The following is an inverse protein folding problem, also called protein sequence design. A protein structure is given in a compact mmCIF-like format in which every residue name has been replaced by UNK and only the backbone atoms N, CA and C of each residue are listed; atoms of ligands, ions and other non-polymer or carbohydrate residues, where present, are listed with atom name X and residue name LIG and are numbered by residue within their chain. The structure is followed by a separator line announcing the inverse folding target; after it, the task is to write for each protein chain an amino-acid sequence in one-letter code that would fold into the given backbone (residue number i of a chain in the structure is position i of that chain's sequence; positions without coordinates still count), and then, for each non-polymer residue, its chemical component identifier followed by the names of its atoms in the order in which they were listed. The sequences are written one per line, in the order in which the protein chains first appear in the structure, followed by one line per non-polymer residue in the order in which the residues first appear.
data_IF_764248354961
#
_entry.id   IF_764248354961
#
_cell.length_a   1.000
_cell.length_b   1.000
_cell.length_c   1.000
_cell.angle_alpha   90.00
_cell.angle_beta   90.00
_cell.angle_gamma   90.00
#
_symmetry.space_group_name_H-M   'P 1'
#
loop_
_entity.id
_entity.type
_entity.pdbx_description
1 polymer ?
#
# COMPACT_ATOMS: atom_id res chain seq x y z
N UNK A 1 18.02 -8.57 -29.21
CA UNK A 1 18.03 -8.82 -27.28
C UNK A 1 19.38 -8.90 -27.28
N UNK A 2 19.69 -7.88 -25.78
CA UNK A 2 21.03 -7.32 -25.68
C UNK A 2 21.14 -8.48 -24.03
N UNK A 3 22.10 -9.48 -24.51
CA UNK A 3 22.97 -9.83 -23.70
C UNK A 3 24.22 -9.05 -22.87
N UNK A 4 24.06 -8.19 -21.87
CA UNK A 4 24.83 -7.37 -21.05
C UNK A 4 25.71 -8.61 -20.70
N UNK A 5 26.94 -8.67 -21.37
CA UNK A 5 27.83 -9.28 -20.45
C UNK A 5 28.77 -8.90 -18.96
N UNK A 6 29.63 -9.14 -17.74
CA UNK A 6 29.77 -9.40 -16.72
C UNK A 6 30.26 -7.97 -16.51
N UNK A 7 30.71 -7.62 -17.49
CA UNK A 7 31.85 -6.03 -16.95
C UNK A 7 31.66 -4.64 -17.59
N UNK A 8 30.52 -4.27 -18.15
CA UNK A 8 29.79 -3.15 -18.35
C UNK A 8 28.42 -2.44 -18.00
N UNK A 9 28.77 -1.54 -17.06
CA UNK A 9 27.30 -0.92 -16.50
C UNK A 9 26.70 -0.33 -18.07
N UNK A 10 25.31 -1.08 -18.64
CA UNK A 10 25.28 -0.81 -19.74
C UNK A 10 24.32 0.44 -19.70
N UNK A 11 24.79 1.73 -19.71
CA UNK A 11 23.88 3.06 -20.06
C UNK A 11 22.97 2.56 -20.85
N UNK A 12 21.60 2.31 -21.04
CA UNK A 12 20.57 2.10 -21.89
C UNK A 12 19.75 3.25 -22.31
N UNK A 13 20.22 3.90 -23.20
CA UNK A 13 19.58 5.33 -23.82
C UNK A 13 17.93 4.94 -24.44
N UNK A 14 17.83 3.84 -25.32
CA UNK A 14 16.39 3.66 -25.61
C UNK A 14 15.66 2.82 -25.03
N UNK A 15 14.42 2.42 -25.88
CA UNK A 15 12.90 1.64 -25.53
C UNK A 15 14.01 0.15 -25.82
N UNK A 16 14.64 -0.24 -24.30
CA UNK A 16 15.48 -1.89 -24.32
C UNK A 16 14.89 -2.91 -23.61
N UNK A 17 14.59 -3.75 -24.22
CA UNK A 17 14.08 -4.85 -23.55
C UNK A 17 15.44 -5.44 -22.92
N UNK A 18 15.83 -5.68 -22.07
CA UNK A 18 17.14 -6.27 -21.48
C UNK A 18 16.82 -7.56 -20.65
N UNK A 19 16.82 -8.86 -20.89
CA UNK A 19 17.16 -9.68 -19.88
C UNK A 19 18.70 -10.04 -19.34
N UNK A 20 18.28 -10.32 -18.12
CA UNK A 20 19.31 -9.78 -17.03
C UNK A 20 19.29 -11.97 -16.68
N UNK A 21 19.95 -12.67 -16.80
CA UNK A 21 20.26 -14.26 -16.30
C UNK A 21 21.77 -14.06 -15.37
N UNK A 22 21.65 -14.46 -14.80
CA UNK A 22 22.46 -15.09 -13.66
C UNK A 22 23.63 -14.21 -13.01
N UNK A 23 23.34 -13.69 -11.55
CA UNK A 23 24.85 -13.35 -11.02
C UNK A 23 25.77 -12.09 -11.89
N UNK A 24 24.81 -10.70 -11.62
CA UNK A 24 25.64 -9.57 -11.64
C UNK A 24 26.41 -9.55 -10.47
N UNK A 25 27.49 -9.62 -9.77
CA UNK A 25 28.48 -9.74 -8.81
C UNK A 25 28.03 -8.14 -8.41
N UNK A 26 27.99 -7.76 -6.92
CA UNK A 26 27.53 -6.81 -6.69
C UNK A 26 27.99 -5.53 -6.76
N UNK A 27 29.13 -5.70 -7.75
CA UNK A 27 30.32 -4.17 -7.72
C UNK A 27 29.83 -3.36 -8.76
N UNK A 28 28.65 -4.03 -9.59
CA UNK A 28 28.02 -2.48 -10.67
C UNK A 28 26.63 -3.07 -10.76
N UNK A 29 26.03 -1.78 -10.00
CA UNK A 29 24.63 -1.89 -10.31
C UNK A 29 23.94 -0.94 -11.28
N UNK A 30 23.23 -1.84 -12.58
CA UNK A 30 23.26 -0.93 -13.69
C UNK A 30 22.25 0.43 -13.54
N UNK A 31 22.36 1.44 -13.98
CA UNK A 31 21.70 2.52 -13.59
C UNK A 31 21.36 2.63 -15.12
N UNK A 32 19.91 2.17 -15.48
CA UNK A 32 19.14 2.31 -16.71
C UNK A 32 18.24 3.55 -16.92
N UNK A 33 18.82 4.06 -17.43
CA UNK A 33 17.95 5.71 -18.26
C UNK A 33 17.31 5.39 -19.52
N UNK A 34 16.23 5.19 -19.16
CA UNK A 34 15.69 4.89 -21.10
C UNK A 34 13.95 5.32 -21.25
N UNK A 35 13.80 5.60 -22.34
CA UNK A 35 12.31 5.88 -23.01
C UNK A 35 10.95 4.78 -22.81
N UNK A 36 11.47 3.25 -22.47
CA UNK A 36 10.91 2.76 -21.38
C UNK A 36 11.60 1.62 -21.21
N UNK A 37 11.27 1.20 -20.17
CA UNK A 37 12.12 0.02 -19.34
C UNK A 37 11.32 -1.17 -19.26
N UNK A 38 12.07 -1.98 -20.11
CA UNK A 38 11.40 -3.66 -19.82
C UNK A 38 12.16 -4.40 -19.31
N UNK A 39 12.41 -4.95 -17.53
CA UNK A 39 13.55 -5.87 -17.03
C UNK A 39 12.81 -7.10 -16.96
N UNK A 40 13.87 -8.53 -16.92
CA UNK A 40 13.38 -9.38 -16.74
C UNK A 40 14.83 -9.84 -15.83
N UNK A 41 14.60 -9.56 -14.52
CA UNK A 41 16.22 -10.13 -13.56
C UNK A 41 16.17 -11.16 -12.73
N UNK A 42 17.39 -12.09 -12.53
CA UNK A 42 17.22 -12.89 -11.20
C UNK A 42 17.70 -12.34 -10.16
N UNK A 43 18.32 -11.66 -10.65
CA UNK A 43 19.07 -10.71 -9.31
C UNK A 43 18.16 -9.19 -8.45
N UNK A 44 19.17 -8.78 -7.82
CA UNK A 44 18.90 -7.57 -7.03
C UNK A 44 19.09 -6.03 -8.31
N UNK A 45 18.35 -5.35 -8.54
CA UNK A 45 17.97 -4.00 -9.50
C UNK A 45 17.61 -2.92 -8.87
N UNK A 46 18.18 -2.12 -9.66
CA UNK A 46 17.93 -0.25 -9.40
C UNK A 46 18.26 0.30 -10.66
N UNK A 47 16.99 1.24 -10.63
CA UNK A 47 16.37 1.97 -11.96
C UNK A 47 16.15 2.90 -11.91
N UNK A 48 16.65 4.08 -12.34
CA UNK A 48 16.05 5.60 -12.82
C UNK A 48 15.63 5.57 -14.13
N UNK A 49 14.38 5.62 -14.48
CA UNK A 49 13.57 6.04 -15.43
C UNK A 49 12.91 7.10 -15.52
N UNK A 50 12.51 8.08 -17.23
CA UNK A 50 11.46 9.53 -17.15
C UNK A 50 10.28 8.13 -17.69
N UNK A 51 10.29 7.51 -18.22
CA UNK A 51 9.11 7.02 -19.12
C UNK A 51 8.89 5.33 -18.45
N UNK A 52 7.64 5.16 -18.51
CA UNK A 52 7.20 3.41 -18.11
C UNK A 52 8.18 2.43 -18.08
N UNK A 53 7.97 2.06 -16.75
CA UNK A 53 9.03 0.95 -16.16
C UNK A 53 8.10 -0.59 -16.19
N UNK A 54 8.08 -1.15 -16.70
CA UNK A 54 8.17 -2.75 -16.87
C UNK A 54 9.23 -3.87 -16.14
N UNK A 55 8.85 -4.25 -14.78
CA UNK A 55 9.85 -5.03 -14.53
C UNK A 55 9.15 -6.34 -14.03
N UNK A 56 9.99 -7.69 -14.10
CA UNK A 56 9.34 -9.05 -13.56
C UNK A 56 10.95 -9.39 -13.14
N UNK A 57 10.76 -9.45 -11.81
CA UNK A 57 11.84 -9.87 -11.00
C UNK A 57 11.92 -11.06 -10.18
N UNK A 58 13.19 -11.80 -9.44
CA UNK A 58 12.78 -12.66 -8.27
C UNK A 58 13.57 -11.94 -7.40
N UNK A 59 14.48 -11.31 -7.15
CA UNK A 59 15.18 -10.70 -6.17
C UNK A 59 14.72 -9.31 -5.94
N UNK A 60 15.12 -8.13 -4.82
CA UNK A 60 14.89 -6.86 -4.58
C UNK A 60 14.68 -5.80 -5.90
N UNK A 61 13.90 -5.29 -5.88
CA UNK A 61 13.90 -4.01 -6.78
C UNK A 61 13.65 -2.69 -6.30
N UNK A 62 14.58 -1.82 -6.49
CA UNK A 62 14.42 -0.32 -6.06
C UNK A 62 14.46 0.15 -7.46
N UNK A 63 13.11 1.56 -7.87
CA UNK A 63 12.96 2.05 -9.15
C UNK A 63 12.95 3.51 -8.50
N UNK A 64 13.51 4.82 -8.73
CA UNK A 64 12.90 5.71 -9.24
C UNK A 64 12.25 6.01 -10.65
N UNK A 65 10.92 6.72 -10.25
CA UNK A 65 9.96 6.48 -12.11
C UNK A 65 9.94 8.05 -12.06
N UNK A 66 10.53 8.88 -12.74
CA UNK A 66 10.30 10.50 -12.49
C UNK A 66 8.89 11.12 -13.58
N UNK A 67 8.39 10.24 -13.96
CA UNK A 67 7.00 10.71 -15.21
C UNK A 67 5.86 9.76 -15.24
N UNK A 68 6.21 8.53 -15.63
CA UNK A 68 5.30 7.41 -15.72
C UNK A 68 4.80 6.32 -14.78
N UNK A 69 3.84 5.36 -15.06
CA UNK A 69 3.22 4.43 -14.18
C UNK A 69 4.55 3.44 -14.23
N UNK A 70 4.91 2.63 -13.18
CA UNK A 70 5.59 1.41 -12.83
C UNK A 70 4.80 0.61 -12.49
N UNK A 71 5.05 -0.76 -13.28
CA UNK A 71 4.55 -2.13 -13.30
C UNK A 71 5.62 -2.95 -12.70
N UNK A 72 5.07 -3.39 -11.35
CA UNK A 72 6.19 -4.69 -11.03
C UNK A 72 5.68 -5.88 -11.07
N UNK A 73 6.62 -7.13 -11.35
CA UNK A 73 6.34 -8.45 -10.34
C UNK A 73 7.44 -8.80 -9.70
N UNK A 74 7.42 -9.05 -8.32
CA UNK A 74 8.53 -9.42 -7.46
C UNK A 74 8.48 -10.62 -6.62
N UNK A 75 9.18 -11.38 -6.32
CA UNK A 75 9.05 -12.27 -5.11
C UNK A 75 9.78 -11.34 -3.90
N UNK A 76 10.80 -11.13 -4.32
CA UNK A 76 11.61 -10.03 -3.08
C UNK A 76 10.94 -8.85 -2.61
N UNK A 77 11.75 -8.28 -1.83
CA UNK A 77 11.23 -6.78 -1.62
C UNK A 77 11.75 -5.87 -2.38
N UNK A 78 10.49 -4.51 -2.43
CA UNK A 78 10.27 -3.53 -3.47
C UNK A 78 10.57 -2.93 -3.14
N UNK A 79 11.01 -1.43 -3.75
CA UNK A 79 11.16 -0.05 -3.41
C UNK A 79 11.34 0.46 -4.37
N UNK A 80 10.04 1.79 -4.24
CA UNK A 80 9.78 2.50 -5.57
C UNK A 80 9.58 4.18 -5.21
N UNK A 81 10.06 4.78 -5.84
CA UNK A 81 9.49 6.16 -5.39
C UNK A 81 8.79 6.52 -7.33
N UNK A 82 8.00 7.45 -7.14
CA UNK A 82 7.06 7.37 -8.00
C UNK A 82 6.38 8.46 -7.96
N UNK A 83 6.16 9.49 -9.28
CA UNK A 83 5.28 10.59 -9.67
C UNK A 83 4.15 10.06 -10.21
N UNK A 84 3.89 8.90 -10.49
CA UNK A 84 2.37 8.53 -11.49
C UNK A 84 2.40 6.91 -10.61
N UNK A 85 1.52 6.29 -11.45
CA UNK A 85 0.34 5.34 -10.79
C UNK A 85 1.60 4.04 -10.68
N UNK A 86 1.54 3.20 -9.39
CA UNK A 86 2.29 2.35 -9.17
C UNK A 86 1.48 1.17 -8.82
N UNK A 87 1.90 -0.21 -10.23
CA UNK A 87 1.23 -1.11 -9.59
C UNK A 87 2.35 -2.56 -9.85
N UNK A 88 1.71 -3.14 -8.50
CA UNK A 88 2.65 -4.41 -7.93
C UNK A 88 2.11 -5.43 -7.35
N UNK A 89 2.61 -6.89 -7.74
CA UNK A 89 2.82 -7.96 -7.26
C UNK A 89 3.80 -8.16 -6.83
N UNK A 90 3.90 -8.14 -5.24
CA UNK A 90 4.89 -8.91 -4.46
C UNK A 90 4.79 -10.18 -3.68
N UNK A 91 5.81 -10.71 -3.32
CA UNK A 91 5.73 -11.76 -2.48
C UNK A 91 6.05 -11.55 -0.81
N UNK A 92 7.19 -10.53 -0.83
CA UNK A 92 7.85 -9.88 0.05
C UNK A 92 7.34 -8.92 0.46
N UNK A 93 8.12 -7.80 1.45
CA UNK A 93 7.92 -6.18 1.84
C UNK A 93 7.59 -5.12 0.57
N UNK A 94 6.74 -4.36 1.05
CA UNK A 94 6.73 -3.24 -0.63
C UNK A 94 6.83 -1.87 0.35
N UNK A 95 7.66 -1.14 0.03
CA UNK A 95 7.91 0.25 0.12
C UNK A 95 7.84 1.31 -0.77
N UNK A 96 7.06 2.36 -0.77
CA UNK A 96 6.73 3.33 -1.77
C UNK A 96 6.21 4.49 -0.97
N UNK A 97 6.72 5.36 -2.50
CA UNK A 97 6.57 7.01 -2.54
C UNK A 97 5.99 7.23 -3.62
N UNK A 98 4.82 7.49 -3.46
CA UNK A 98 4.25 8.01 -5.27
C UNK A 98 3.20 9.22 -5.11
N UNK A 99 3.28 10.10 -5.77
CA UNK A 99 2.21 11.37 -6.12
C UNK A 99 0.92 10.48 -7.00
N UNK A 100 0.91 10.02 -7.54
CA UNK A 100 -0.03 9.04 -8.08
C UNK A 100 -0.88 7.58 -7.62
N UNK A 101 -1.79 7.37 -8.36
CA UNK A 101 -2.39 6.06 -7.54
C UNK A 101 -1.63 4.82 -7.33
N UNK A 102 -1.88 3.75 -6.22
CA UNK A 102 -1.08 2.86 -5.86
C UNK A 102 -2.04 1.81 -5.84
N UNK A 103 -1.57 0.56 -6.38
CA UNK A 103 -2.04 -0.25 -6.51
C UNK A 103 -1.52 -1.80 -6.38
N UNK A 104 -1.75 -2.50 -5.42
CA UNK A 104 -0.59 -3.69 -4.97
C UNK A 104 -1.54 -5.04 -4.85
N UNK A 105 -0.89 -6.05 -5.03
CA UNK A 105 -1.78 -7.18 -4.67
C UNK A 105 -0.07 -8.32 -4.17
N UNK A 106 -0.02 -8.40 -2.82
CA UNK A 106 0.91 -9.47 -2.23
C UNK A 106 0.27 -9.86 -0.82
N UNK A 107 1.59 -10.52 -0.46
CA UNK A 107 1.53 -11.16 0.95
C UNK A 107 2.29 -10.69 1.67
N UNK A 108 3.40 -9.96 1.63
CA UNK A 108 4.45 -9.47 2.65
C UNK A 108 3.39 -8.02 3.32
N UNK A 109 4.32 -7.14 3.60
CA UNK A 109 4.43 -6.08 5.07
C UNK A 109 4.16 -5.21 3.34
N UNK A 110 3.23 -3.88 3.82
CA UNK A 110 3.12 -2.98 2.85
C UNK A 110 3.47 -1.42 3.35
N UNK A 111 4.36 -0.53 3.07
CA UNK A 111 4.39 0.41 4.18
C UNK A 111 4.50 1.72 2.63
N UNK A 112 3.22 2.43 2.40
CA UNK A 112 2.80 3.36 1.13
C UNK A 112 2.63 4.99 1.77
N UNK A 113 3.55 6.04 1.08
CA UNK A 113 2.95 7.41 1.17
C UNK A 113 2.44 7.80 -0.13
N UNK A 114 1.44 8.28 -0.51
CA UNK A 114 0.75 8.62 -1.41
C UNK A 114 0.17 9.90 -1.09
N UNK A 115 -0.06 10.47 -2.79
CA UNK A 115 -1.14 11.63 -3.07
C UNK A 115 -2.53 11.12 -3.51
N UNK A 116 -2.59 10.68 -3.57
CA UNK A 116 -3.98 9.58 -4.50
C UNK A 116 -4.52 8.21 -4.47
N UNK A 117 -5.28 7.75 -4.82
CA UNK A 117 -6.06 6.74 -4.30
C UNK A 117 -5.05 5.48 -4.00
N UNK A 118 -5.58 4.75 -2.84
CA UNK A 118 -4.39 3.60 -2.68
C UNK A 118 -5.32 2.16 -2.65
N UNK A 119 -5.43 1.16 -3.29
CA UNK A 119 -5.62 -0.21 -3.48
C UNK A 119 -4.96 -1.50 -3.10
N UNK A 120 -5.20 -2.06 -1.97
CA UNK A 120 -3.90 -3.14 -1.71
C UNK A 120 -4.86 -4.33 -1.23
N UNK A 121 -4.45 -5.47 -1.56
CA UNK A 121 -4.62 -6.66 -1.22
C UNK A 121 -3.05 -7.16 -0.44
N UNK A 122 -2.86 -7.39 0.65
CA UNK A 122 -2.23 -8.05 1.65
C UNK A 122 -2.63 -9.06 2.69
N UNK A 123 -1.74 -10.05 2.79
CA UNK A 123 -1.87 -10.62 3.85
C UNK A 123 -1.45 -10.15 4.87
N UNK A 124 -0.29 -9.80 5.13
CA UNK A 124 0.52 -9.21 6.22
C UNK A 124 0.02 -7.57 6.59
N UNK A 125 0.74 -7.00 7.82
CA UNK A 125 0.46 -5.51 8.16
C UNK A 125 0.58 -4.58 6.56
N UNK A 126 -0.32 -3.68 6.75
CA UNK A 126 -0.58 -2.24 6.04
C UNK A 126 -0.21 -1.13 6.66
N UNK A 127 0.51 -0.34 6.40
CA UNK A 127 1.03 1.29 6.89
C UNK A 127 0.77 1.96 6.09
N UNK A 128 -0.40 3.25 5.77
CA UNK A 128 -0.66 4.08 4.59
C UNK A 128 -0.67 5.14 5.34
N UNK A 129 -0.04 5.96 4.72
CA UNK A 129 0.03 7.77 4.65
C UNK A 129 -0.46 8.01 3.04
N UNK A 130 -1.83 8.66 2.97
CA UNK A 130 -2.62 9.01 1.75
C UNK A 130 -3.13 10.62 2.20
N UNK A 131 -3.46 11.02 0.83
CA UNK A 131 -3.84 12.45 0.87
C UNK A 131 -5.42 11.80 0.56
N UNK A 132 -5.99 11.04 -0.05
CA UNK A 132 -7.13 10.91 -1.36
C UNK A 132 -7.76 8.96 -0.40
N UNK A 133 -8.28 8.86 -1.25
CA UNK A 133 -9.28 7.41 -0.87
C UNK A 133 -8.21 6.84 -0.59
N UNK A 134 -8.38 5.41 0.34
CA UNK A 134 -7.94 4.00 0.86
C UNK A 134 -8.71 2.86 0.81
N UNK A 135 -8.37 2.24 -0.04
CA UNK A 135 -8.67 0.38 -0.31
C UNK A 135 -8.14 -0.50 0.27
N UNK A 136 -8.46 -1.15 1.04
CA UNK A 136 -7.99 -1.93 1.49
C UNK A 136 -8.29 -3.50 1.74
N UNK A 137 -7.95 -4.71 1.44
CA UNK A 137 -8.10 -6.16 1.95
C UNK A 137 -6.78 -6.65 2.57
N UNK A 138 -6.83 -6.81 4.33
CA UNK A 138 -5.71 -7.47 4.37
C UNK A 138 -6.36 -8.48 5.25
N UNK A 139 -4.97 -9.39 5.91
CA UNK A 139 -5.34 -10.68 6.81
C UNK A 139 -4.83 -10.28 7.77
N UNK A 140 -3.50 -9.40 8.32
CA UNK A 140 -3.09 -8.86 9.66
C UNK A 140 -3.57 -7.49 9.43
N UNK A 141 -2.93 -6.84 10.88
CA UNK A 141 -3.17 -5.93 11.12
C UNK A 141 -2.94 -4.28 9.80
N UNK A 142 -4.19 -3.29 10.30
CA UNK A 142 -3.80 -2.03 8.80
C UNK A 142 -3.81 -0.90 9.80
N UNK A 143 -3.14 0.30 9.49
CA UNK A 143 -3.05 1.11 10.12
C UNK A 143 -2.55 1.95 9.13
N UNK A 144 -3.83 3.37 8.98
CA UNK A 144 -3.65 4.22 7.72
C UNK A 144 -4.15 5.97 8.62
N UNK A 145 -3.06 6.86 7.59
CA UNK A 145 -3.56 8.06 8.02
C UNK A 145 -3.94 9.04 6.77
N UNK A 146 -5.41 9.07 6.46
CA UNK A 146 -6.43 9.56 5.32
C UNK A 146 -6.57 11.07 5.48
N UNK A 147 -6.77 12.06 4.70
CA UNK A 147 -7.53 12.94 4.67
C UNK A 147 -8.56 12.43 3.87
N UNK A 148 -8.95 11.67 2.98
CA UNK A 148 -10.35 11.51 2.39
C UNK A 148 -10.77 9.99 3.07
N UNK A 149 -11.69 9.11 2.27
CA UNK A 149 -12.54 8.37 2.37
C UNK A 149 -11.41 7.12 2.41
N UNK A 150 -11.79 5.90 3.66
CA UNK A 150 -11.20 4.84 3.93
C UNK A 150 -11.94 3.45 4.04
N UNK A 151 -12.25 2.62 3.10
CA UNK A 151 -12.23 1.52 3.21
C UNK A 151 -12.05 0.01 3.61
N UNK A 152 -11.77 -0.72 4.86
CA UNK A 152 -11.37 -1.68 4.76
C UNK A 152 -11.79 -2.82 5.34
N UNK A 153 -11.76 -3.70 4.84
CA UNK A 153 -11.70 -5.62 5.22
C UNK A 153 -10.38 -6.30 5.92
N UNK A 154 -10.37 -6.62 7.33
CA UNK A 154 -9.29 -6.71 7.88
C UNK A 154 -9.91 -8.03 8.68
N UNK A 155 -8.76 -8.73 8.60
CA UNK A 155 -8.90 -9.88 9.97
C UNK A 155 -8.85 -9.34 11.37
N UNK A 156 -7.52 -9.07 11.13
CA UNK A 156 -6.74 -8.10 12.36
C UNK A 156 -7.14 -6.96 12.64
N UNK A 157 -6.31 -6.22 13.63
CA UNK A 157 -6.78 -5.16 14.28
C UNK A 157 -6.42 -3.94 13.08
N UNK A 158 -7.55 -2.72 13.57
CA UNK A 158 -7.66 -1.92 12.76
C UNK A 158 -7.09 -0.76 13.35
N UNK A 159 -6.47 0.33 12.95
CA UNK A 159 -6.25 1.63 13.56
C UNK A 159 -6.31 3.00 12.21
N UNK A 160 -7.20 3.49 12.48
CA UNK A 160 -7.63 4.85 11.35
C UNK A 160 -7.81 6.07 11.81
N UNK A 161 -6.95 6.98 10.81
CA UNK A 161 -6.98 8.44 11.54
C UNK A 161 -7.24 9.23 10.25
N UNK A 162 -8.80 9.48 9.84
CA UNK A 162 -9.33 10.06 8.52
C UNK A 162 -9.94 11.27 8.78
N UNK A 163 -9.64 12.47 8.04
CA UNK A 163 -11.01 13.15 8.17
C UNK A 163 -12.61 13.03 7.70
N UNK A 164 -12.18 12.55 6.61
CA UNK A 164 -13.95 12.16 6.40
C UNK A 164 -14.01 10.85 6.00
N UNK A 165 -15.30 9.98 5.80
CA UNK A 165 -15.86 9.30 5.61
C UNK A 165 -15.22 7.63 5.99
N UNK A 166 -15.41 6.78 7.07
CA UNK A 166 -14.60 5.98 7.41
C UNK A 166 -15.56 4.24 7.27
N UNK A 167 -15.61 3.20 6.55
CA UNK A 167 -16.06 2.46 6.59
C UNK A 167 -15.10 0.66 6.62
N UNK A 168 -15.16 0.10 7.83
CA UNK A 168 -14.54 -0.88 7.63
C UNK A 168 -15.38 -2.22 8.29
N UNK A 169 -15.14 -3.37 7.91
CA UNK A 169 -15.35 -4.64 7.92
C UNK A 169 -14.12 -5.23 9.21
N UNK A 170 -13.84 -5.84 10.04
CA UNK A 170 -12.99 -6.25 11.20
C UNK A 170 -13.20 -7.95 11.83
N UNK A 171 -12.58 -8.58 12.10
CA UNK A 171 -12.89 -9.31 13.28
C UNK A 171 -12.77 -9.03 14.55
N UNK A 172 -11.34 -8.69 14.24
CA UNK A 172 -10.53 -7.81 15.96
C UNK A 172 -11.01 -6.56 16.10
N UNK A 173 -10.16 -6.33 16.75
CA UNK A 173 -10.29 -4.95 17.56
C UNK A 173 -10.39 -3.57 16.54
N UNK A 174 -10.75 -2.43 16.42
CA UNK A 174 -11.09 -1.50 15.65
C UNK A 174 -10.72 0.04 16.83
N UNK A 175 -9.91 0.77 16.60
CA UNK A 175 -9.85 1.99 16.80
C UNK A 175 -9.45 3.07 15.95
N UNK A 176 -10.47 4.21 15.65
CA UNK A 176 -10.81 5.23 14.74
C UNK A 176 -10.49 6.58 15.49
N UNK A 177 -10.22 7.52 14.57
CA UNK A 177 -10.38 8.66 14.83
C UNK A 177 -10.49 9.29 13.50
N UNK A 178 -12.10 9.59 13.37
CA UNK A 178 -12.30 10.51 11.99
C UNK A 178 -13.44 12.31 12.18
N UNK A 179 -13.43 13.06 11.32
CA UNK A 179 -14.56 13.92 12.03
C UNK A 179 -15.67 13.47 11.34
N UNK A 180 -15.87 12.61 9.64
CA UNK A 180 -16.69 12.67 9.50
C UNK A 180 -17.82 11.45 9.93
N UNK A 181 -18.74 10.95 9.01
CA UNK A 181 -18.97 9.72 9.29
C UNK A 181 -18.05 8.06 9.73
N UNK A 182 -18.56 7.48 10.37
CA UNK A 182 -17.90 5.98 10.58
C UNK A 182 -19.11 5.09 10.68
N UNK A 183 -18.49 4.32 9.50
CA UNK A 183 -19.49 2.88 9.60
C UNK A 183 -18.64 1.59 9.60
N UNK A 184 -18.66 0.67 11.02
CA UNK A 184 -17.80 -0.03 11.69
C UNK A 184 -18.81 -1.68 11.56
N UNK A 185 -18.41 -2.78 11.13
CA UNK A 185 -18.65 -4.32 10.96
C UNK A 185 -17.46 -4.89 12.17
N UNK A 186 -17.74 -4.96 13.60
CA UNK A 186 -16.45 -5.74 14.07
C UNK A 186 -17.11 -6.92 14.72
N UNK A 187 -16.47 -8.11 15.36
CA UNK A 187 -16.30 -8.81 16.35
C UNK A 187 -16.18 -8.50 17.31
N UNK A 188 -14.56 -8.07 17.82
CA UNK A 188 -14.43 -7.56 19.03
C UNK A 188 -14.13 -6.29 19.23
N UNK A 189 -13.51 -5.39 19.99
CA UNK A 189 -13.86 -4.44 21.13
C UNK A 189 -13.24 -3.34 19.73
N UNK A 190 -14.34 -1.91 19.82
CA UNK A 190 -14.52 -1.02 18.89
C UNK A 190 -14.22 0.43 19.49
N UNK A 191 -12.92 1.26 19.24
CA UNK A 191 -13.16 2.65 19.76
C UNK A 191 -13.14 3.63 18.75
N UNK A 192 -14.20 4.34 18.77
CA UNK A 192 -13.70 5.93 18.12
C UNK A 192 -14.05 7.37 18.75
N UNK A 193 -13.62 7.87 18.35
CA UNK A 193 -13.69 9.23 18.55
C UNK A 193 -13.80 9.86 16.91
N UNK A 194 -15.04 10.42 16.89
CA UNK A 194 -15.84 10.66 15.42
C UNK A 194 -16.73 11.90 15.99
N UNK A 195 -16.65 13.30 14.96
CA UNK A 195 -17.03 14.44 14.93
C UNK A 195 -18.95 14.24 14.52
N UNK A 196 -19.01 13.47 13.88
CA UNK A 196 -20.34 13.41 13.07
C UNK A 196 -20.66 12.30 13.38
N UNK A 197 -21.65 11.33 12.25
CA UNK A 197 -22.64 10.62 12.31
C UNK A 197 -21.46 8.86 13.18
N UNK A 198 -21.73 8.08 13.57
CA UNK A 198 -21.33 7.06 13.63
C UNK A 198 -22.44 5.83 13.69
N UNK A 199 -22.16 5.20 13.35
CA UNK A 199 -23.19 3.71 13.12
C UNK A 199 -22.26 2.17 13.32
N UNK A 200 -22.33 1.42 14.26
CA UNK A 200 -21.49 0.38 15.03
C UNK A 200 -22.51 -0.69 14.98
N UNK A 201 -22.07 -1.91 14.59
CA UNK A 201 -22.06 -3.52 14.28
C UNK A 201 -21.47 -4.07 15.55
N UNK A 202 -20.94 -4.28 16.46
CA UNK A 202 -19.97 -4.86 17.34
C UNK A 202 -20.90 -6.46 17.77
N UNK A 203 -19.97 -7.60 18.32
CA UNK A 203 -20.27 -7.86 19.77
C UNK A 203 -20.16 -8.22 20.93
N UNK A 204 -18.40 -7.65 21.18
CA UNK A 204 -17.92 -7.37 22.27
C UNK A 204 -17.95 -5.52 22.68
N UNK A 205 -16.94 -5.18 23.17
CA UNK A 205 -17.15 -3.70 23.93
C UNK A 205 -16.87 -3.11 23.03
N UNK A 206 -17.72 -1.63 23.34
CA UNK A 206 -17.88 -0.43 22.00
C UNK A 206 -17.16 0.68 23.10
N UNK A 207 -16.88 1.59 22.57
CA UNK A 207 -16.59 2.87 23.75
C UNK A 207 -16.56 4.12 22.33
N UNK A 208 -17.30 4.77 22.71
CA UNK A 208 -17.94 6.05 21.49
C UNK A 208 -17.24 6.84 22.28
N UNK A 209 -16.61 8.56 21.64
CA UNK A 209 -17.21 10.15 21.94
C UNK A 209 -17.26 10.09 20.36
N UNK A 210 -18.92 10.68 20.38
CA UNK A 210 -19.26 11.46 19.32
C UNK A 210 -20.02 12.60 19.39
N UNK A 211 -19.56 13.39 18.41
CA UNK A 211 -20.97 14.66 18.87
C UNK A 211 -22.20 14.33 18.72
N UNK A 212 -22.40 14.33 17.76
CA UNK A 212 -23.88 14.02 16.45
C UNK A 212 -24.21 13.02 17.12
N UNK A 213 -25.18 12.04 15.78
CA UNK A 213 -25.95 10.79 16.03
C UNK A 213 -25.08 9.47 16.06
N UNK A 214 -25.24 8.80 17.02
CA UNK A 214 -25.02 7.50 17.10
C UNK A 214 -26.10 6.13 17.00
N UNK A 215 -25.69 5.42 16.33
CA UNK A 215 -26.61 4.05 16.35
C UNK A 215 -25.48 3.12 16.35
N UNK A 216 -26.17 1.91 17.58
CA UNK A 216 -25.02 1.11 17.78
C UNK A 216 -25.82 -0.40 17.82
N UNK A 217 -25.48 -1.43 17.37
CA UNK A 217 -26.27 -2.79 17.82
C UNK A 217 -24.96 -3.39 18.39
N UNK A 218 -24.69 -3.72 19.44
CA UNK A 218 -23.90 -4.82 20.58
C UNK A 218 -24.50 -5.42 21.36
N UNK A 219 -23.80 -7.00 21.19
CA UNK A 219 -23.86 -7.79 22.19
C UNK A 219 -23.58 -7.57 23.66
N UNK A 220 -22.47 -7.06 24.09
CA UNK A 220 -21.59 -6.74 25.33
C UNK A 220 -21.88 -5.49 25.72
N UNK A 221 -20.81 -5.15 26.55
CA UNK A 221 -20.43 -4.00 27.10
C UNK A 221 -20.49 -3.16 26.71
N UNK A 222 -21.50 -1.72 26.51
CA UNK A 222 -21.04 -0.40 25.72
C UNK A 222 -21.05 0.94 26.57
N UNK A 223 -20.02 1.67 26.31
CA UNK A 223 -19.61 3.20 26.87
C UNK A 223 -19.69 4.21 25.86
N UNK A 224 -20.36 5.17 26.31
CA UNK A 224 -21.19 6.56 25.24
C UNK A 224 -20.91 7.36 26.28
N UNK A 225 -19.69 8.43 25.66
CA UNK A 225 -19.58 9.72 25.92
C UNK A 225 -20.06 10.91 25.06
N UNK A 226 -20.39 12.07 25.57
CA UNK A 226 -20.79 13.02 24.58
C UNK A 226 -19.39 14.26 24.37
#
# INVERSE_FOLDING_TARGET
MYTVNRNQAPTLTRSSYTRMDESVTPVQRPDVTSNSVRITARASVRITALDPVRISGRDSVRITALRDSVRITARDSVRITASDSVRITARDSVRITSLGSVRITGLGSVRITARDSVRITARDSVRITARDSVRITARDSVRITARDSVRITARDSVRITARDSVRITARDSVRITARDSVRITARDSVRITARDSVRITARDSVRITARDSVRITAQDEFALAG
#
